data_IF_594881570992
#
_entry.id   IF_594881570992
#
_cell.length_a   1.000
_cell.length_b   1.000
_cell.length_c   1.000
_cell.angle_alpha   90.00
_cell.angle_beta   90.00
_cell.angle_gamma   90.00
#
_symmetry.space_group_name_H-M   'P 1'
#
loop_
_entity.id
_entity.type
_entity.pdbx_description
1 polymer ?
#
# COMPACT_ATOMS: atom_id res chain seq x y z
N UNK A 1 16.06 16.17 20.93
CA UNK A 1 16.60 15.35 18.94
C UNK A 1 17.97 15.79 18.38
N UNK A 2 18.41 17.37 18.77
CA UNK A 2 20.28 16.93 18.13
C UNK A 2 20.82 16.32 18.25
N UNK A 3 20.69 15.20 19.39
CA UNK A 3 21.73 14.54 19.53
C UNK A 3 21.82 13.18 18.88
N UNK A 4 20.97 12.96 18.13
CA UNK A 4 20.38 11.39 17.56
C UNK A 4 19.76 11.53 16.21
N UNK A 5 20.04 13.01 15.48
CA UNK A 5 19.79 13.57 14.08
C UNK A 5 19.80 12.19 13.06
N UNK A 6 20.66 11.42 12.95
CA UNK A 6 20.43 9.91 12.12
C UNK A 6 19.81 8.91 12.44
N UNK A 7 18.94 9.24 13.47
CA UNK A 7 18.39 8.43 13.75
C UNK A 7 16.92 7.98 13.71
N UNK A 8 16.60 9.17 13.56
CA UNK A 8 15.14 10.21 12.65
C UNK A 8 15.30 10.84 11.71
N UNK A 9 14.68 10.38 10.38
CA UNK A 9 14.58 11.63 9.27
C UNK A 9 13.95 13.09 10.11
N UNK A 10 14.29 14.02 9.12
CA UNK A 10 13.29 15.50 9.32
C UNK A 10 12.60 15.40 8.12
N UNK A 11 12.95 14.84 7.11
CA UNK A 11 11.94 14.90 5.67
C UNK A 11 10.99 14.75 6.43
N UNK A 12 9.88 15.34 6.12
CA UNK A 12 8.32 15.17 5.64
C UNK A 12 8.25 14.07 4.77
N UNK A 13 8.78 13.67 3.60
CA UNK A 13 8.80 12.75 2.66
C UNK A 13 8.89 11.57 3.10
N UNK A 14 9.78 11.03 4.01
CA UNK A 14 9.75 10.02 4.70
C UNK A 14 8.81 9.42 5.32
N UNK A 15 8.02 10.06 5.62
CA UNK A 15 6.66 9.87 6.55
C UNK A 15 5.21 9.89 5.86
N UNK A 16 5.59 9.78 4.38
CA UNK A 16 4.38 9.82 3.59
C UNK A 16 4.62 8.59 2.47
N UNK A 17 3.49 7.80 2.65
CA UNK A 17 3.53 6.78 1.98
C UNK A 17 3.63 6.59 0.19
N UNK A 18 2.73 7.72 -0.31
CA UNK A 18 3.00 7.94 -1.65
C UNK A 18 3.95 8.28 -2.23
N UNK A 19 4.92 8.90 -1.31
CA UNK A 19 5.95 8.89 -1.73
C UNK A 19 7.15 8.22 -2.27
N UNK A 20 6.62 7.40 -1.07
CA UNK A 20 7.48 5.88 -0.89
C UNK A 20 7.15 5.41 -2.12
N UNK A 21 5.86 5.12 -2.38
CA UNK A 21 5.74 4.20 -3.34
C UNK A 21 6.20 4.57 -4.99
N UNK A 22 6.17 6.21 -4.80
CA UNK A 22 6.18 6.89 -6.52
C UNK A 22 7.70 6.79 -6.29
N UNK A 23 8.67 6.54 -5.41
CA UNK A 23 9.99 6.42 -5.32
C UNK A 23 10.41 4.75 -5.77
N UNK A 24 10.06 4.29 -5.33
CA UNK A 24 10.26 3.03 -4.83
C UNK A 24 9.99 1.18 -5.48
N UNK A 25 8.20 1.76 -5.95
CA UNK A 25 7.62 0.68 -5.68
C UNK A 25 8.17 -0.16 -7.03
N UNK A 26 8.60 0.11 -8.07
CA UNK A 26 9.31 0.03 -9.16
C UNK A 26 10.20 -0.86 -9.19
N UNK A 27 10.99 -1.36 -8.01
CA UNK A 27 11.97 -1.49 -7.20
C UNK A 27 11.43 -2.82 -6.52
N UNK A 28 10.19 -3.03 -6.29
CA UNK A 28 9.84 -4.03 -4.98
C UNK A 28 8.55 -4.62 -5.75
N UNK A 29 9.59 -6.43 -5.93
CA UNK A 29 8.50 -7.33 -6.27
C UNK A 29 7.44 -7.92 -5.80
N UNK A 30 7.37 -7.17 -4.45
CA UNK A 30 6.27 -7.71 -3.20
C UNK A 30 6.05 -6.64 -2.53
N UNK A 31 5.15 -6.06 -2.37
CA UNK A 31 4.57 -4.76 -1.69
C UNK A 31 3.40 -5.31 -0.53
N UNK A 32 3.72 -5.42 0.93
CA UNK A 32 2.83 -5.65 1.83
C UNK A 32 2.01 -4.44 2.15
N UNK A 33 0.58 -4.52 1.64
CA UNK A 33 -0.43 -3.42 1.93
C UNK A 33 -0.94 -3.78 3.04
N UNK A 34 -1.69 -2.59 4.07
CA UNK A 34 -2.65 -2.39 4.92
C UNK A 34 -3.22 -1.45 4.87
N UNK A 35 -4.29 -1.30 5.43
CA UNK A 35 -5.06 -0.08 5.89
C UNK A 35 -4.13 0.91 7.13
N UNK A 36 -4.13 2.16 7.19
CA UNK A 36 -3.34 2.91 8.04
C UNK A 36 -4.04 4.19 7.95
N UNK A 37 -3.93 4.76 9.44
CA UNK A 37 -4.25 6.56 9.71
C UNK A 37 -3.02 7.39 9.32
N UNK A 38 -2.31 6.43 8.97
CA UNK A 38 -0.63 7.56 9.11
C UNK A 38 -0.04 7.83 9.96
N UNK A 39 -0.48 7.52 11.37
CA UNK A 39 -0.15 7.86 12.99
C UNK A 39 0.24 6.55 13.79
N UNK A 40 -0.12 5.04 13.14
CA UNK A 40 0.15 4.28 14.12
C UNK A 40 0.53 3.14 12.45
N UNK A 41 0.65 1.59 12.36
CA UNK A 41 0.75 0.57 11.93
C UNK A 41 -0.14 -0.47 12.81
N UNK A 42 -1.55 -0.14 12.94
CA UNK A 42 -2.26 -1.21 13.00
C UNK A 42 -2.04 -2.70 11.87
N UNK A 43 -1.91 -2.75 11.07
CA UNK A 43 -2.14 -3.66 10.02
C UNK A 43 -3.43 -4.00 9.60
N UNK A 44 -4.52 -2.75 9.33
CA UNK A 44 -5.69 -2.91 9.74
C UNK A 44 -6.48 -3.41 8.50
N UNK A 45 -7.49 -4.08 8.21
CA UNK A 45 -8.33 -4.43 7.23
C UNK A 45 -8.54 -3.35 6.23
N UNK A 46 -9.39 -3.55 4.71
CA UNK A 46 -9.52 -2.29 3.95
C UNK A 46 -11.17 -2.59 4.35
N UNK A 47 -11.91 -2.46 5.07
CA UNK A 47 -13.26 -2.48 5.75
C UNK A 47 -13.78 -1.31 5.63
N UNK A 48 -15.06 -0.73 5.60
CA UNK A 48 -15.75 0.30 5.03
C UNK A 48 -15.11 1.24 6.26
N UNK A 49 -15.56 0.94 7.56
CA UNK A 49 -14.89 1.71 9.10
C UNK A 49 -13.48 2.27 8.82
N UNK A 50 -12.54 1.55 8.58
CA UNK A 50 -11.02 2.13 8.65
C UNK A 50 -10.77 2.86 7.23
N UNK A 51 -11.62 2.50 6.12
CA UNK A 51 -11.12 3.06 5.02
C UNK A 51 -11.61 4.38 4.75
N UNK A 52 -12.41 5.21 5.72
CA UNK A 52 -13.13 5.98 6.16
C UNK A 52 -12.32 6.88 6.93
N UNK A 53 -11.32 6.53 7.67
CA UNK A 53 -10.39 7.09 8.89
C UNK A 53 -9.33 6.79 8.13
N UNK A 54 -8.74 5.99 7.31
CA UNK A 54 -7.57 5.20 6.81
C UNK A 54 -7.13 6.38 5.90
N UNK A 55 -5.69 6.29 5.02
CA UNK A 55 -5.14 7.21 4.34
C UNK A 55 -4.56 6.81 2.85
N UNK A 56 -4.83 5.16 3.12
CA UNK A 56 -4.32 3.85 1.97
C UNK A 56 -5.75 3.54 0.79
N UNK A 57 -5.46 4.46 -0.19
CA UNK A 57 -6.41 4.06 -1.38
C UNK A 57 -6.17 3.31 -2.68
N UNK A 58 -7.07 2.68 -3.35
CA UNK A 58 -6.27 1.97 -4.10
C UNK A 58 -6.49 2.48 -5.30
N UNK A 59 -7.14 3.63 -5.83
CA UNK A 59 -6.56 4.38 -7.15
C UNK A 59 -5.64 5.18 -6.97
N UNK A 60 -5.45 6.09 -5.55
CA UNK A 60 -4.03 6.71 -5.84
C UNK A 60 -2.77 5.97 -5.53
N UNK A 61 -2.91 4.87 -4.89
CA UNK A 61 -2.01 3.69 -4.85
C UNK A 61 -1.61 2.81 -5.96
N UNK A 62 -2.34 2.64 -7.02
CA UNK A 62 -2.04 2.69 -8.14
C UNK A 62 -1.37 3.17 -9.39
N UNK A 63 -1.58 4.72 -8.91
CA UNK A 63 -1.30 5.95 -9.71
C UNK A 63 -0.11 6.15 -9.23
N UNK A 64 0.27 5.99 -7.95
CA UNK A 64 1.57 6.33 -7.38
C UNK A 64 2.85 5.16 -7.78
N UNK A 65 2.13 3.97 -8.11
CA UNK A 65 2.94 3.01 -8.33
C UNK A 65 3.39 3.10 -10.62
N UNK A 66 2.76 3.36 -11.17
CA UNK A 66 2.94 3.70 -12.16
C UNK A 66 3.70 5.31 -12.21
N UNK A 67 3.72 6.41 -11.38
CA UNK A 67 4.73 7.07 -11.30
C UNK A 67 5.91 7.00 -11.14
N UNK A 68 6.07 5.89 -9.92
CA UNK A 68 7.86 4.78 -9.92
C UNK A 68 8.19 4.54 -11.14
N UNK A 69 7.46 3.85 -12.25
CA UNK A 69 8.08 3.40 -13.21
C UNK A 69 8.43 4.36 -14.45
N UNK A 70 7.84 5.73 -14.02
CA UNK A 70 8.47 6.58 -15.19
C UNK A 70 10.33 7.12 -14.65
N UNK A 71 9.98 7.51 -13.40
CA UNK A 71 11.27 8.14 -12.92
C UNK A 71 12.73 6.56 -13.35
N UNK A 72 13.97 7.41 -13.92
CA UNK A 72 15.07 6.75 -13.61
C UNK A 72 15.77 7.10 -12.97
N UNK A 73 16.28 6.56 -12.04
CA UNK A 73 17.33 6.37 -10.95
C UNK A 73 18.92 5.09 -10.93
N UNK A 74 19.96 6.05 -11.21
CA UNK A 74 21.57 5.54 -11.08
C UNK A 74 21.60 4.96 -9.62
N UNK A 75 21.95 4.02 -9.68
CA UNK A 75 22.50 2.92 -8.92
C UNK A 75 21.44 2.07 -8.70
N UNK A 76 20.71 1.91 -8.56
CA UNK A 76 18.50 0.91 -8.22
C UNK A 76 19.22 -0.55 -9.05
N UNK A 77 18.49 -1.27 -8.65
CA UNK A 77 18.57 -2.52 -8.96
C UNK A 77 17.24 -2.56 -10.48
N UNK A 78 17.54 -3.44 -11.36
CA UNK A 78 16.35 -3.30 -12.66
C UNK A 78 15.14 -3.10 -11.91
N UNK A 79 14.32 -2.48 -12.82
CA UNK A 79 12.58 -2.72 -12.45
C UNK A 79 12.13 -4.08 -12.56
N UNK A 80 11.04 -4.43 -11.51
CA UNK A 80 10.76 -4.97 -11.55
C UNK A 80 9.07 -5.43 -12.51
N UNK A 81 8.84 -6.38 -13.16
CA UNK A 81 8.06 -6.69 -14.23
C UNK A 81 6.90 -7.34 -13.32
N UNK A 82 6.19 -7.37 -12.55
CA UNK A 82 5.53 -7.76 -11.51
C UNK A 82 5.66 -7.73 -10.38
N UNK A 83 5.05 -6.87 -9.62
CA UNK A 83 4.84 -6.76 -8.12
C UNK A 83 3.27 -7.22 -7.73
N UNK A 84 3.59 -8.19 -6.87
CA UNK A 84 2.68 -8.60 -5.70
C UNK A 84 2.04 -7.76 -4.64
N UNK A 85 1.18 -7.60 -4.55
CA UNK A 85 0.28 -7.01 -3.50
C UNK A 85 -0.08 -7.84 -2.52
N UNK A 86 0.54 -7.80 -1.29
CA UNK A 86 0.45 -9.07 -0.33
C UNK A 86 -0.66 -8.53 0.95
N UNK A 87 -1.56 -8.41 0.75
CA UNK A 87 -2.70 -8.26 2.09
C UNK A 87 -1.49 -8.51 3.67
N UNK A 88 -1.09 -7.31 4.18
CA UNK A 88 -0.81 -7.80 5.26
C UNK A 88 -1.30 -7.68 6.66
N UNK A 89 -2.38 -8.25 7.58
CA UNK A 89 -3.47 -7.54 7.91
C UNK A 89 -3.66 -8.32 9.59
N UNK A 90 -3.95 -8.08 10.68
CA UNK A 90 -3.58 -8.75 11.65
C UNK A 90 -4.88 -8.20 12.42
N UNK A 91 -5.51 -9.45 13.03
CA UNK A 91 -6.65 -9.37 14.07
C UNK A 91 -5.78 -9.42 15.38
N UNK A 92 -7.73 -9.02 15.62
CA UNK A 92 -6.99 -8.37 17.36
C UNK A 92 -7.21 -9.74 18.01
N UNK A 93 -6.62 -10.17 19.75
CA UNK A 93 -6.87 -11.18 20.37
C UNK A 93 -8.22 -11.79 20.82
N UNK A 94 -9.24 -9.97 20.61
CA UNK A 94 -10.56 -10.73 21.10
C UNK A 94 -11.58 -10.80 20.09
N UNK A 95 -11.06 -10.92 18.68
CA UNK A 95 -11.67 -11.04 17.67
C UNK A 95 -12.31 -11.68 17.23
N UNK A 96 -13.21 -12.35 16.79
CA UNK A 96 -13.95 -13.56 17.04
C UNK A 96 -13.58 -14.61 15.41
N UNK A 97 -13.60 -15.16 15.13
CA UNK A 97 -13.58 -15.69 13.85
C UNK A 97 -14.12 -15.61 12.50
N UNK A 98 -15.65 -15.28 13.25
CA UNK A 98 -16.53 -14.76 12.23
C UNK A 98 -16.09 -13.38 11.11
N UNK A 99 -15.66 -12.52 12.60
CA UNK A 99 -14.98 -10.67 12.50
C UNK A 99 -13.86 -10.68 11.47
N UNK A 100 -13.12 -11.84 11.88
CA UNK A 100 -11.98 -12.08 10.79
C UNK A 100 -12.28 -12.53 9.67
N UNK A 101 -12.82 -13.38 9.47
CA UNK A 101 -13.61 -13.83 7.93
C UNK A 101 -14.42 -12.70 7.48
N UNK A 102 -15.09 -11.60 8.00
CA UNK A 102 -15.69 -10.70 7.12
C UNK A 102 -15.07 -9.71 7.18
N UNK A 103 -14.11 -9.45 7.49
CA UNK A 103 -12.88 -8.37 7.53
C UNK A 103 -12.04 -8.71 6.26
N UNK A 104 -11.60 -10.10 6.33
CA UNK A 104 -11.11 -9.96 4.88
C UNK A 104 -11.98 -10.37 3.54
N UNK A 105 -13.56 -10.40 3.77
CA UNK A 105 -14.17 -10.76 2.82
C UNK A 105 -14.24 -9.27 2.46
N UNK A 106 -14.47 -8.08 3.27
CA UNK A 106 -14.83 -6.88 2.43
C UNK A 106 -13.33 -6.33 1.96
N UNK A 107 -12.35 -6.45 2.61
CA UNK A 107 -10.81 -6.08 2.19
C UNK A 107 -11.05 -6.56 0.77
N UNK A 108 -11.25 -8.13 0.26
CA UNK A 108 -11.33 -8.66 -0.90
C UNK A 108 -12.17 -7.93 -1.99
N UNK A 109 -13.71 -7.40 -1.32
CA UNK A 109 -14.35 -6.46 -2.41
C UNK A 109 -14.09 -4.84 -2.70
N UNK A 110 -13.36 -4.48 -1.50
CA UNK A 110 -12.32 -3.20 -1.55
C UNK A 110 -11.27 -3.35 -2.94
N UNK A 111 -10.47 -4.25 -2.30
CA UNK A 111 -9.55 -4.51 -3.45
C UNK A 111 -10.15 -5.18 -5.16
N UNK A 112 -10.99 -5.21 -5.61
CA UNK A 112 -11.82 -6.16 -6.17
C UNK A 112 -12.37 -5.07 -7.20
N UNK A 113 -12.61 -3.47 -6.57
CA UNK A 113 -12.83 -2.67 -7.50
C UNK A 113 -11.49 -2.03 -8.28
N UNK A 114 -10.57 -2.12 -7.64
CA UNK A 114 -9.35 -2.30 -8.31
C UNK A 114 -8.30 -2.93 -9.62
N UNK A 115 -8.72 -3.89 -8.75
CA UNK A 115 -8.02 -4.69 -9.24
C UNK A 115 -8.54 -6.05 -9.14
N UNK A 116 -9.74 -6.51 -10.23
CA UNK A 116 -10.83 -7.01 -10.76
C UNK A 116 -10.43 -8.81 -10.94
N UNK A 117 -9.09 -9.28 -11.37
CA UNK A 117 -8.70 -10.20 -11.95
C UNK A 117 -6.90 -10.06 -11.39
N UNK A 118 -6.12 -10.88 -11.22
CA UNK A 118 -5.07 -11.05 -10.73
C UNK A 118 -3.72 -11.26 -11.92
N UNK A 119 -2.88 -10.07 -12.00
CA UNK A 119 -1.78 -10.03 -13.38
C UNK A 119 -1.85 -9.13 -14.16
N UNK A 120 -3.31 -8.11 -14.09
CA UNK A 120 -3.69 -7.26 -15.15
C UNK A 120 -2.67 -6.61 -15.30
N UNK A 121 -2.55 -5.82 -16.23
CA UNK A 121 -1.59 -4.93 -16.46
C UNK A 121 -1.91 -3.40 -15.91
N UNK A 122 -1.08 -2.33 -15.65
CA UNK A 122 -1.20 -1.20 -14.68
C UNK A 122 -1.88 -0.52 -15.64
N UNK A 123 -1.77 -0.12 -16.62
CA UNK A 123 -2.25 0.64 -17.73
C UNK A 123 -3.46 0.43 -17.56
N UNK A 124 -3.97 -1.17 -17.97
CA UNK A 124 -4.85 -1.36 -17.94
C UNK A 124 -6.12 -1.36 -16.95
N UNK A 125 -5.47 -1.68 -15.61
CA UNK A 125 -5.89 -1.03 -14.12
C UNK A 125 -6.94 0.44 -14.40
N UNK A 126 -5.21 1.59 -14.89
CA UNK A 126 -5.70 2.83 -14.54
C UNK A 126 -6.76 3.70 -15.30
N UNK A 127 -6.88 2.61 -17.01
CA UNK A 127 -7.81 3.10 -17.76
C UNK A 127 -9.33 2.95 -17.19
N UNK A 128 -9.38 2.07 -16.39
CA UNK A 128 -10.90 1.36 -15.68
C UNK A 128 -10.98 2.30 -14.43
N UNK A 129 -10.27 3.33 -14.20
CA UNK A 129 -10.56 3.90 -12.88
C UNK A 129 -10.85 5.51 -13.20
#
# INVERSE_FOLDING_TARGET
MKKYSYQFSIDERDSDLYVWVEELACYSPIMHIQQTDGITSPHSPFTKENNEKGIVEGKKLLEAIAASYEKEEKGMPPKTDKIVMALELFASNTEHPHEIKNNMRETREYWKQYIPEDGVRLDQLLERL
#
